data_IF_313538321973
#
_entry.id   IF_313538321973
#
_cell.length_a   1.000
_cell.length_b   1.000
_cell.length_c   1.000
_cell.angle_alpha   90.00
_cell.angle_beta   90.00
_cell.angle_gamma   90.00
#
_symmetry.space_group_name_H-M   'P 1'
#
loop_
_entity.id
_entity.type
_entity.pdbx_description
1 polymer ?
#
# COMPACT_ATOMS: atom_id res chain seq x y z
N UNK A 1 -1.71 -1.14 1.87
CA UNK A 1 0.05 -0.71 2.47
C UNK A 1 0.38 -1.56 3.62
N UNK A 2 -0.48 -1.78 4.31
CA UNK A 2 -0.27 -2.54 5.54
C UNK A 2 -0.75 -3.71 5.83
N UNK A 3 -1.20 -4.80 4.13
CA UNK A 3 -1.60 -6.06 4.05
C UNK A 3 -0.86 -7.34 4.67
N UNK A 4 0.10 -7.01 4.43
CA UNK A 4 1.53 -8.15 5.20
C UNK A 4 1.24 -7.99 6.65
N UNK A 5 1.27 -7.36 7.23
CA UNK A 5 1.63 -6.87 8.59
C UNK A 5 -0.08 -7.71 9.35
N UNK A 6 -1.10 -7.14 9.02
CA UNK A 6 -2.37 -7.66 9.39
C UNK A 6 -2.46 -9.34 9.06
N UNK A 7 -1.97 -9.77 7.96
CA UNK A 7 -1.83 -11.22 7.24
C UNK A 7 -1.17 -11.70 8.71
N UNK A 8 0.23 -11.11 8.93
CA UNK A 8 1.02 -12.28 9.75
C UNK A 8 0.85 -11.93 10.96
N UNK A 9 0.60 -10.19 11.57
CA UNK A 9 0.00 -10.47 13.04
C UNK A 9 -1.12 -12.07 13.12
N UNK A 10 -2.05 -11.88 12.37
CA UNK A 10 -3.25 -13.11 12.39
C UNK A 10 -2.90 -14.48 11.89
N UNK A 11 -2.43 -14.41 11.27
CA UNK A 11 -1.52 -16.09 11.09
C UNK A 11 -0.56 -16.56 12.23
N UNK A 12 0.31 -15.70 12.83
CA UNK A 12 0.96 -15.75 13.93
C UNK A 12 0.08 -16.03 15.54
N UNK A 13 -1.09 -15.40 15.41
CA UNK A 13 -2.08 -15.68 16.53
C UNK A 13 -2.53 -16.97 16.46
N UNK A 14 -3.33 -17.16 15.27
CA UNK A 14 -4.12 -18.51 14.80
C UNK A 14 -3.47 -19.76 14.97
N UNK A 15 -2.26 -19.52 14.25
CA UNK A 15 -1.18 -20.71 14.08
C UNK A 15 -0.66 -21.17 15.64
N UNK A 16 -0.94 -20.24 16.73
CA UNK A 16 -0.57 -20.43 18.61
C UNK A 16 -2.05 -20.89 18.90
N UNK A 17 -2.92 -20.61 18.47
CA UNK A 17 -4.32 -20.85 18.88
C UNK A 17 -4.51 -22.75 18.30
N UNK A 18 -3.79 -23.31 17.54
CA UNK A 18 -4.00 -24.58 16.98
C UNK A 18 -4.66 -24.83 15.73
N UNK A 19 -5.09 -23.60 15.09
CA UNK A 19 -5.43 -23.34 13.78
C UNK A 19 -4.43 -23.49 12.71
N UNK A 20 -5.28 -24.70 11.49
CA UNK A 20 -3.92 -24.30 9.97
C UNK A 20 -4.36 -23.00 9.46
N UNK A 21 -3.49 -22.40 9.41
CA UNK A 21 -3.36 -21.31 8.73
C UNK A 21 -2.44 -21.41 7.55
N UNK A 22 -3.14 -20.97 6.30
CA UNK A 22 -3.20 -20.66 5.41
C UNK A 22 -3.00 -18.99 4.19
N UNK A 23 -2.01 -18.84 4.04
CA UNK A 23 -1.69 -16.97 3.67
C UNK A 23 -1.22 -17.08 1.98
N UNK A 24 -2.41 -16.76 1.34
CA UNK A 24 -2.32 -16.28 0.14
C UNK A 24 -1.55 -15.01 -0.39
N UNK A 25 -0.73 -14.35 -1.13
CA UNK A 25 -0.18 -13.47 -1.94
C UNK A 25 -0.25 -13.31 -3.16
N UNK A 26 -0.76 -12.07 -3.83
CA UNK A 26 -0.59 -11.80 -5.45
C UNK A 26 0.99 -11.73 -5.77
N UNK A 27 1.55 -11.53 -5.25
CA UNK A 27 3.05 -11.11 -5.93
C UNK A 27 3.60 -12.71 -5.20
N UNK A 28 4.81 -12.29 -6.60
CA UNK A 28 6.07 -13.62 -6.19
C UNK A 28 6.91 -13.73 -4.95
N UNK A 29 6.89 -12.36 -4.31
CA UNK A 29 7.84 -12.38 -2.72
C UNK A 29 6.38 -11.87 -1.86
N UNK A 30 6.84 -12.50 -0.30
CA UNK A 30 6.25 -12.29 0.46
C UNK A 30 6.52 -11.24 1.01
N UNK A 31 5.72 -10.46 1.79
CA UNK A 31 6.19 -9.42 2.72
C UNK A 31 5.14 -7.74 2.38
N UNK A 32 4.67 -8.12 1.23
CA UNK A 32 4.08 -7.48 0.63
C UNK A 32 4.31 -5.63 0.56
N UNK A 33 3.94 -4.36 0.94
CA UNK A 33 4.25 -3.42 1.34
C UNK A 33 5.45 -3.30 1.64
N UNK A 34 5.87 -3.90 2.91
CA UNK A 34 7.13 -4.05 3.72
C UNK A 34 8.30 -4.71 2.95
N UNK A 35 8.23 -5.17 1.95
CA UNK A 35 9.33 -5.81 0.88
C UNK A 35 9.31 -5.19 -0.58
N UNK A 36 7.89 -4.45 -1.49
CA UNK A 36 8.13 -4.04 -2.46
C UNK A 36 7.54 -2.53 -2.26
N UNK A 37 6.95 -1.74 -1.09
CA UNK A 37 6.85 -0.56 -0.77
C UNK A 37 7.53 0.14 -0.34
N UNK A 38 8.46 -0.19 1.25
CA UNK A 38 9.25 0.56 2.11
C UNK A 38 10.81 0.03 1.24
N UNK A 39 11.42 1.04 1.15
CA UNK A 39 12.77 0.94 0.69
C UNK A 39 13.93 0.05 1.72
N UNK A 40 14.62 -0.96 1.46
CA UNK A 40 16.12 -1.24 2.42
C UNK A 40 16.66 -0.62 2.84
N UNK A 41 17.38 0.35 2.87
CA UNK A 41 17.48 1.84 3.96
C UNK A 41 16.57 2.38 4.85
N UNK A 42 15.45 1.78 4.67
CA UNK A 42 14.55 1.89 6.33
C UNK A 42 14.15 0.74 6.83
N UNK A 43 14.07 -0.18 5.94
CA UNK A 43 13.75 -1.67 6.29
C UNK A 43 13.94 -2.59 5.53
N UNK A 44 15.57 -2.90 6.34
CA UNK A 44 15.84 -4.03 5.81
C UNK A 44 15.35 -5.44 5.31
N UNK A 45 14.91 -6.03 4.37
CA UNK A 45 14.28 -7.22 3.52
C UNK A 45 15.09 -8.11 4.33
N UNK A 46 15.74 -9.17 4.70
CA UNK A 46 16.06 -10.15 5.57
C UNK A 46 15.64 -9.96 7.42
N UNK A 47 14.65 -8.81 7.85
CA UNK A 47 14.26 -8.25 8.80
C UNK A 47 12.58 -9.35 8.84
N UNK A 48 12.33 -8.62 7.48
CA UNK A 48 10.92 -9.21 7.14
C UNK A 48 10.63 -11.08 6.44
N UNK A 49 11.78 -11.11 5.93
CA UNK A 49 12.12 -12.70 5.42
C UNK A 49 12.15 -13.77 7.03
N UNK A 50 13.08 -12.83 8.00
CA UNK A 50 13.57 -13.71 9.10
C UNK A 50 11.64 -14.12 9.44
N UNK A 51 10.74 -12.95 10.00
CA UNK A 51 9.77 -13.30 10.54
C UNK A 51 8.91 -14.02 9.41
N UNK A 52 8.70 -13.80 8.73
CA UNK A 52 7.76 -14.64 7.74
C UNK A 52 8.37 -16.74 8.14
N UNK A 53 9.88 -16.47 8.02
CA UNK A 53 10.47 -18.04 8.16
C UNK A 53 10.12 -18.21 9.49
N UNK A 54 10.17 -17.53 10.38
CA UNK A 54 9.72 -18.25 11.62
C UNK A 54 8.36 -18.23 11.66
N UNK A 55 7.33 -18.66 10.92
CA UNK A 55 5.66 -18.10 10.47
C UNK A 55 5.79 -19.95 9.76
N UNK A 56 6.34 -19.90 8.82
CA UNK A 56 6.49 -21.18 7.80
C UNK A 56 7.11 -22.24 8.46
N UNK A 57 7.99 -22.06 9.58
CA UNK A 57 8.35 -22.93 10.41
C UNK A 57 7.75 -23.62 11.49
N UNK A 58 6.76 -22.73 12.23
CA UNK A 58 5.32 -22.96 12.81
C UNK A 58 4.45 -23.86 12.24
N UNK A 59 4.30 -23.64 11.13
CA UNK A 59 3.61 -24.78 10.15
C UNK A 59 2.37 -23.97 9.08
N UNK A 60 2.32 -22.50 9.40
CA UNK A 60 1.78 -21.90 8.40
C UNK A 60 2.30 -21.95 6.68
N UNK A 61 1.26 -22.58 6.33
CA UNK A 61 1.33 -22.68 4.21
C UNK A 61 1.50 -21.37 3.79
N UNK A 62 2.50 -20.72 3.09
CA UNK A 62 2.44 -19.62 1.70
C UNK A 62 2.38 -20.25 0.68
N UNK A 63 1.97 -19.61 0.02
CA UNK A 63 1.18 -19.42 -1.32
C UNK A 63 1.74 -18.28 -1.83
N UNK A 64 2.66 -18.03 -3.29
CA UNK A 64 2.54 -16.65 -3.91
C UNK A 64 2.06 -17.19 -5.21
N UNK A 65 1.84 -15.67 -5.61
CA UNK A 65 1.53 -15.86 -7.26
C UNK A 65 -0.14 -16.45 -7.29
N UNK A 66 -1.27 -16.31 -5.89
CA UNK A 66 -2.42 -16.61 -6.04
C UNK A 66 -3.10 -15.27 -5.81
N UNK A 67 -3.52 -14.75 -7.19
CA UNK A 67 -5.09 -13.50 -7.24
C UNK A 67 -5.93 -14.10 -6.60
N UNK A 68 -6.31 -13.76 -5.08
CA UNK A 68 -7.49 -13.98 -4.85
C UNK A 68 -8.98 -12.98 -5.47
N UNK A 69 -10.19 -13.28 -6.12
CA UNK A 69 -10.56 -12.94 -7.21
C UNK A 69 -10.46 -12.87 -8.36
N UNK A 70 -9.14 -13.57 -9.04
CA UNK A 70 -8.81 -14.44 -10.60
C UNK A 70 -8.83 -15.44 -10.37
N UNK A 71 -7.32 -16.42 -9.36
CA UNK A 71 -6.96 -17.73 -9.35
C UNK A 71 -7.88 -18.26 -8.67
N UNK A 72 -8.34 -17.71 -7.66
CA UNK A 72 -9.20 -18.33 -6.78
C UNK A 72 -10.22 -17.47 -6.54
N UNK A 73 -11.90 -17.49 -6.28
CA UNK A 73 -12.71 -16.29 -5.82
C UNK A 73 -12.64 -17.26 -3.57
N UNK A 74 -13.20 -16.15 -3.07
CA UNK A 74 -13.30 -16.34 -1.71
C UNK A 74 -14.30 -17.32 -1.40
N UNK A 75 -15.48 -17.36 -2.68
CA UNK A 75 -16.12 -18.66 -2.31
C UNK A 75 -15.59 -20.26 -2.83
N UNK A 76 -14.78 -20.01 -3.79
CA UNK A 76 -14.06 -21.37 -4.25
C UNK A 76 -13.31 -21.99 -2.74
N UNK A 77 -12.90 -20.62 -2.11
CA UNK A 77 -12.11 -20.85 -0.76
C UNK A 77 -12.45 -22.07 0.38
N UNK A 78 -14.17 -20.96 0.42
CA UNK A 78 -14.72 -21.86 1.53
C UNK A 78 -15.52 -23.00 1.24
N UNK A 79 -16.06 -23.07 0.21
CA UNK A 79 -16.66 -23.97 -0.46
C UNK A 79 -16.58 -25.02 -1.02
N UNK A 80 -15.32 -25.12 -1.24
CA UNK A 80 -14.54 -26.41 -2.42
C UNK A 80 -13.54 -26.49 -1.79
N UNK A 81 -12.42 -25.80 -1.04
CA UNK A 81 -11.17 -25.98 -0.41
C UNK A 81 -11.13 -26.29 0.99
N UNK A 82 -12.73 -25.78 1.38
CA UNK A 82 -13.12 -26.15 3.09
C UNK A 82 -12.04 -25.43 3.79
N UNK A 83 -12.18 -24.17 3.45
CA UNK A 83 -11.53 -23.32 4.39
C UNK A 83 -12.73 -22.64 5.44
N UNK A 84 -12.69 -22.60 6.85
CA UNK A 84 -13.94 -22.76 7.81
C UNK A 84 -13.91 -21.22 7.86
N UNK A 85 -12.62 -20.00 7.74
CA UNK A 85 -12.40 -19.01 7.85
C UNK A 85 -11.96 -18.28 6.86
N UNK A 86 -12.20 -16.76 6.33
CA UNK A 86 -11.38 -16.02 5.14
C UNK A 86 -10.74 -14.58 6.10
N UNK A 87 -9.58 -14.51 6.26
CA UNK A 87 -9.11 -12.75 6.30
C UNK A 87 -8.86 -12.48 5.10
N UNK A 88 -9.50 -11.31 4.70
CA UNK A 88 -8.95 -10.36 3.76
C UNK A 88 -8.34 -9.26 4.60
N UNK A 89 -6.85 -9.22 4.12
CA UNK A 89 -5.98 -8.45 4.36
C UNK A 89 -5.09 -7.98 3.25
N UNK A 90 -5.82 -7.18 2.18
CA UNK A 90 -4.97 -6.94 0.52
C UNK A 90 -4.23 -5.78 0.58
N UNK A 91 -4.91 -4.89 1.66
CA UNK A 91 -4.26 -3.33 2.09
C UNK A 91 -4.88 -2.30 1.10
N UNK A 92 -4.65 -1.12 0.76
CA UNK A 92 -4.47 -0.57 0.03
C UNK A 92 -3.58 0.29 -1.00
N UNK A 93 -3.35 -0.56 -2.19
CA UNK A 93 -2.23 -0.88 -2.68
C UNK A 93 -2.28 0.33 -4.28
N UNK A 94 -3.72 0.76 -4.42
CA UNK A 94 -3.91 0.90 -5.73
C UNK A 94 -3.37 2.65 -5.56
N UNK A 95 -2.57 2.97 -7.06
CA UNK A 95 -2.15 4.20 -6.53
C UNK A 95 -2.90 5.59 -7.03
N UNK A 96 -3.37 6.59 -6.85
CA UNK A 96 -4.54 7.25 -7.60
C UNK A 96 -3.05 8.58 -8.00
N UNK A 97 -3.86 8.82 -9.12
CA UNK A 97 -3.03 10.41 -9.73
C UNK A 97 -3.56 11.27 -10.02
N UNK A 98 -3.40 12.31 -9.97
CA UNK A 98 -3.98 13.71 -10.05
C UNK A 98 -5.01 14.01 -11.27
N UNK A 99 -5.08 13.28 -12.23
CA UNK A 99 -5.95 13.23 -13.22
C UNK A 99 -5.81 14.62 -13.70
N UNK A 100 -4.70 14.93 -14.29
CA UNK A 100 -4.54 16.12 -15.43
C UNK A 100 -3.55 15.79 -16.96
N UNK A 101 -3.36 16.47 -17.59
CA UNK A 101 -2.96 16.18 -18.50
C UNK A 101 -1.76 15.63 -18.87
N UNK A 102 -1.28 14.74 -19.66
CA UNK A 102 0.45 14.37 -19.92
C UNK A 102 0.76 12.92 -18.96
N UNK A 103 -0.12 12.58 -17.74
CA UNK A 103 0.07 11.78 -17.16
C UNK A 103 0.97 10.03 -17.55
N UNK A 104 0.41 10.02 -18.77
CA UNK A 104 0.32 8.51 -19.76
C UNK A 104 2.04 9.27 -20.30
N UNK A 105 2.56 10.32 -20.38
CA UNK A 105 3.86 10.42 -20.77
C UNK A 105 4.80 9.73 -19.86
N UNK A 106 5.65 8.82 -21.25
CA UNK A 106 7.13 7.98 -19.97
C UNK A 106 7.60 8.54 -19.39
N UNK A 107 8.11 8.66 -18.58
CA UNK A 107 8.50 9.80 -17.19
C UNK A 107 7.88 9.55 -16.40
N UNK A 108 6.54 9.68 -16.41
CA UNK A 108 5.62 10.00 -15.64
C UNK A 108 5.01 8.38 -14.66
N UNK A 109 5.64 8.29 -12.88
CA UNK A 109 4.89 7.13 -12.84
C UNK A 109 4.68 7.34 -11.65
N UNK A 110 3.50 6.28 -10.86
CA UNK A 110 3.47 5.83 -9.63
C UNK A 110 4.44 6.06 -8.76
N UNK A 111 4.30 6.08 -7.29
CA UNK A 111 5.20 5.87 -6.39
C UNK A 111 5.41 4.78 -5.85
N UNK A 112 4.21 3.82 -6.21
CA UNK A 112 3.91 2.71 -5.93
C UNK A 112 4.84 1.74 -6.96
N UNK A 113 4.37 2.05 -7.98
CA UNK A 113 5.01 1.22 -9.44
C UNK A 113 6.77 1.67 -9.51
N UNK A 114 6.78 2.75 -8.80
CA UNK A 114 8.47 3.45 -8.98
C UNK A 114 9.42 2.59 -7.80
N UNK A 115 8.59 2.71 -6.58
CA UNK A 115 8.70 1.57 -5.57
C UNK A 115 9.06 0.05 -5.59
N UNK A 116 8.13 0.09 -5.82
CA UNK A 116 7.81 -1.79 -6.02
C UNK A 116 9.01 -2.45 -7.32
N UNK A 117 9.16 -1.81 -8.71
CA UNK A 117 10.08 -1.83 -9.18
C UNK A 117 11.75 -1.78 -8.71
N UNK A 118 12.19 -0.45 -7.99
CA UNK A 118 13.46 -0.48 -7.00
C UNK A 118 13.57 -1.30 -6.44
N UNK A 119 12.70 -1.98 -5.65
CA UNK A 119 12.77 -2.83 -4.52
C UNK A 119 12.71 -4.40 -4.90
N UNK A 120 11.57 -4.90 -5.46
CA UNK A 120 11.75 -6.09 -6.23
C UNK A 120 13.22 -6.93 -7.14
N UNK A 121 13.08 -5.51 -7.67
CA UNK A 121 14.76 -5.95 -8.56
C UNK A 121 15.96 -5.34 -8.05
N UNK A 122 15.90 -5.37 -6.73
CA UNK A 122 16.92 -5.17 -5.28
C UNK A 122 17.97 -4.30 -5.78
N UNK A 123 17.88 -3.30 -6.23
CA UNK A 123 18.28 -2.45 -7.02
C UNK A 123 19.59 -1.71 -6.06
N UNK A 124 19.47 -2.12 -4.99
CA UNK A 124 20.43 -1.66 -3.28
C UNK A 124 21.23 -2.94 -3.58
N UNK A 125 20.83 -3.63 -4.07
CA UNK A 125 22.67 -4.28 -4.33
C UNK A 125 23.09 -5.01 -5.57
N UNK A 126 23.11 -3.59 -6.74
CA UNK A 126 24.35 -3.04 -7.57
C UNK A 126 25.40 -3.22 -6.99
N UNK A 127 26.50 -3.82 -8.04
CA UNK A 127 25.93 -4.89 -9.25
C UNK A 127 25.93 -6.28 -9.12
N UNK A 128 25.41 -6.63 -8.38
CA UNK A 128 25.29 -8.14 -7.77
C UNK A 128 23.84 -8.02 -8.72
N UNK A 129 22.62 -7.33 -8.95
CA UNK A 129 21.56 -7.71 -9.19
C UNK A 129 21.77 -5.93 -10.38
N UNK A 130 21.56 -6.52 -11.63
CA UNK A 130 21.71 -5.23 -12.87
C UNK A 130 20.41 -5.31 -13.49
N UNK A 131 18.69 -5.20 -12.82
CA UNK A 131 17.96 -5.65 -13.50
C UNK A 131 17.34 -4.37 -14.02
N UNK A 132 16.72 -4.24 -15.39
CA UNK A 132 15.88 -3.02 -15.91
C UNK A 132 15.10 -1.67 -14.77
N UNK A 133 15.60 -0.84 -14.38
CA UNK A 133 15.02 0.30 -13.60
C UNK A 133 14.46 1.04 -14.32
N UNK A 134 13.93 2.49 -13.95
CA UNK A 134 13.05 3.11 -14.27
C UNK A 134 13.95 4.67 -14.40
N UNK A 135 14.25 4.75 -15.37
CA UNK A 135 16.06 5.99 -15.67
C UNK A 135 15.43 7.04 -14.81
N UNK A 136 16.55 7.05 -13.42
CA UNK A 136 16.74 7.99 -12.68
C UNK A 136 18.06 8.84 -13.09
N UNK A 137 19.24 7.92 -13.29
CA UNK A 137 20.03 8.59 -13.35
C UNK A 137 20.19 9.85 -14.39
N UNK A 138 21.32 10.54 -14.11
CA UNK A 138 21.44 11.94 -14.61
C UNK A 138 20.16 12.85 -15.03
N UNK A 139 18.93 12.40 -14.62
CA UNK A 139 18.00 13.23 -15.05
C UNK A 139 17.10 14.15 -13.59
N UNK A 140 16.78 15.03 -13.99
CA UNK A 140 15.85 15.85 -13.50
C UNK A 140 14.86 14.81 -12.57
N UNK A 141 14.18 15.01 -11.27
CA UNK A 141 13.09 14.48 -10.84
C UNK A 141 12.68 15.04 -10.22
N UNK A 142 10.60 14.79 -10.22
CA UNK A 142 9.96 15.50 -9.61
C UNK A 142 9.34 14.67 -8.81
N UNK A 143 9.37 14.36 -7.27
CA UNK A 143 8.12 14.07 -6.94
C UNK A 143 7.28 14.71 -6.35
N UNK A 144 5.56 14.20 -6.52
CA UNK A 144 4.65 14.97 -6.57
C UNK A 144 4.12 14.31 -5.08
N UNK A 145 3.86 15.13 -3.62
CA UNK A 145 3.05 14.25 -2.58
C UNK A 145 4.13 14.96 -1.34
N UNK A 146 3.71 14.85 -0.20
CA UNK A 146 4.14 15.00 0.64
C UNK A 146 4.29 13.79 1.79
N UNK A 147 3.97 12.56 1.69
CA UNK A 147 3.71 11.50 2.55
C UNK A 147 5.31 10.89 2.86
N UNK A 148 5.26 9.81 3.53
CA UNK A 148 6.18 8.77 3.78
C UNK A 148 6.32 8.26 2.42
N UNK A 149 5.68 7.76 1.69
CA UNK A 149 5.75 7.23 0.28
C UNK A 149 6.46 8.51 -0.50
N UNK A 150 6.42 9.36 -0.69
CA UNK A 150 6.95 10.48 -1.15
C UNK A 150 8.54 10.65 -1.09
N UNK A 151 8.69 10.90 0.54
CA UNK A 151 10.13 10.71 0.97
C UNK A 151 10.67 9.57 0.41
N UNK A 152 10.20 8.43 0.43
CA UNK A 152 10.82 6.97 -0.10
C UNK A 152 11.26 7.16 -1.56
N UNK A 153 10.00 7.92 -2.27
CA UNK A 153 10.59 7.97 -3.64
C UNK A 153 11.18 8.68 -4.06
N UNK A 154 11.81 10.08 -3.49
CA UNK A 154 12.36 11.01 -3.79
C UNK A 154 14.22 10.59 -3.74
N UNK A 155 14.09 9.76 -2.14
CA UNK A 155 15.43 9.57 -1.14
C UNK A 155 16.03 8.09 -2.48
N UNK A 156 15.03 7.07 -2.35
CA UNK A 156 15.34 6.33 -3.75
C UNK A 156 15.56 6.62 -5.17
N UNK A 157 15.17 7.79 -5.79
CA UNK A 157 15.84 8.49 -6.85
C UNK A 157 16.84 9.16 -6.87
N UNK A 158 17.32 9.79 -5.73
CA UNK A 158 18.43 10.11 -5.46
C UNK A 158 19.58 8.75 -5.84
N UNK A 159 19.57 7.48 -5.00
CA UNK A 159 20.33 6.99 -4.68
C UNK A 159 20.41 6.01 -6.00
N UNK A 160 19.51 6.11 -7.23
CA UNK A 160 19.38 5.46 -8.32
C UNK A 160 20.25 6.26 -9.18
N UNK A 161 21.02 7.70 -8.95
CA UNK A 161 21.84 8.74 -9.41
C UNK A 161 20.84 9.42 -10.28
N UNK A 162 19.84 10.41 -9.68
CA UNK A 162 19.34 11.06 -10.42
C UNK A 162 19.87 12.72 -10.08
N UNK A 163 20.23 13.18 -11.19
CA UNK A 163 20.73 14.81 -11.28
C UNK A 163 20.60 15.91 -10.02
N UNK A 164 18.88 15.66 -10.06
CA UNK A 164 18.47 16.37 -8.64
C UNK A 164 17.46 15.61 -8.54
N UNK A 165 16.62 15.51 -7.44
CA UNK A 165 15.48 15.17 -7.06
C UNK A 165 14.55 16.51 -6.00
N UNK A 166 13.27 16.09 -6.42
CA UNK A 166 12.52 17.70 -5.59
C UNK A 166 11.35 16.39 -5.29
N UNK A 167 10.71 17.06 -4.01
CA UNK A 167 9.39 17.16 -3.66
C UNK A 167 8.41 18.10 -4.20
N UNK A 168 7.73 18.74 -4.80
CA UNK A 168 6.82 19.32 -4.71
C UNK A 168 4.83 19.07 -4.03
N UNK A 169 4.74 19.95 -3.22
CA UNK A 169 3.78 20.18 -2.68
C UNK A 169 2.67 20.81 -2.41
N UNK A 170 1.62 20.78 -2.36
CA UNK A 170 0.88 21.42 -2.48
C UNK A 170 0.44 22.84 -1.23
N UNK A 171 1.19 22.43 -0.13
CA UNK A 171 0.57 22.36 0.87
C UNK A 171 1.99 23.44 1.59
N UNK A 172 2.59 24.08 3.00
CA UNK A 172 3.50 24.05 3.58
C UNK A 172 4.54 22.51 3.85
N UNK A 173 5.39 22.94 4.77
CA UNK A 173 6.04 21.86 5.12
C UNK A 173 5.41 20.80 6.56
N UNK A 174 4.81 21.95 6.99
CA UNK A 174 4.01 21.72 8.37
C UNK A 174 2.34 21.08 8.19
N UNK A 175 2.04 21.13 6.89
CA UNK A 175 1.24 19.92 6.29
C UNK A 175 1.33 18.90 6.29
N UNK A 176 2.66 18.69 6.10
CA UNK A 176 2.84 17.66 5.63
C UNK A 176 3.12 15.71 5.95
N UNK A 177 2.29 15.06 5.75
CA UNK A 177 1.75 14.04 6.59
C UNK A 177 2.81 12.82 7.07
N UNK A 178 3.71 13.23 6.13
CA UNK A 178 5.31 12.52 6.32
C UNK A 178 5.59 12.38 7.56
N UNK A 179 6.64 11.76 8.68
CA UNK A 179 7.18 12.10 10.13
C UNK A 179 8.41 12.59 9.59
N UNK A 180 8.66 13.74 10.59
CA UNK A 180 9.55 14.85 10.81
C UNK A 180 10.87 14.28 10.57
N UNK A 181 11.05 13.16 10.86
CA UNK A 181 12.17 12.42 10.97
C UNK A 181 12.81 12.06 9.33
N UNK A 182 11.34 11.44 8.68
CA UNK A 182 11.84 11.25 7.29
C UNK A 182 11.99 12.47 6.06
N UNK A 183 11.30 13.79 6.42
CA UNK A 183 11.59 14.96 6.02
C UNK A 183 13.61 15.21 6.07
N UNK A 184 13.98 15.27 7.31
CA UNK A 184 14.98 15.61 7.74
C UNK A 184 16.29 14.86 7.04
N UNK A 185 15.84 13.39 6.90
CA UNK A 185 16.42 12.74 6.30
C UNK A 185 16.48 12.91 4.45
N UNK A 186 15.31 13.22 4.01
CA UNK A 186 15.60 13.37 2.81
C UNK A 186 16.19 15.14 2.51
N UNK A 187 16.09 15.81 3.15
CA UNK A 187 16.90 17.11 3.40
C UNK A 187 18.61 16.69 3.76
N UNK A 188 18.96 16.10 4.70
CA UNK A 188 20.14 15.67 4.51
C UNK A 188 20.69 14.69 3.61
N UNK A 189 19.88 14.15 2.67
CA UNK A 189 20.42 13.60 1.47
C UNK A 189 20.43 14.38 0.20
N UNK A 190 19.79 15.66 0.64
CA UNK A 190 19.98 16.61 -0.59
C UNK A 190 18.81 16.70 -1.23
N UNK A 191 17.76 16.16 -0.93
CA UNK A 191 16.37 16.86 -1.60
C UNK A 191 16.05 18.05 -1.81
N UNK A 192 15.50 18.13 -2.94
CA UNK A 192 15.06 20.16 -2.73
C UNK A 192 13.21 19.60 -2.66
N UNK A 193 12.91 20.79 -1.47
CA UNK A 193 12.06 20.87 -1.00
C UNK A 193 10.87 22.32 -1.92
N UNK A 194 10.08 22.11 -2.79
CA UNK A 194 8.89 23.28 -3.18
C UNK A 194 7.85 22.90 -3.14
N UNK A 195 7.62 23.92 -2.05
CA UNK A 195 5.93 24.05 -1.28
C UNK A 195 5.51 24.74 -2.04
N UNK A 196 3.71 24.86 -1.59
CA UNK A 196 2.94 25.47 -2.33
C UNK A 196 2.92 25.74 -3.55
N UNK A 197 3.13 24.66 -4.04
CA UNK A 197 3.02 24.23 -5.85
C UNK A 197 2.24 22.74 -5.96
N UNK A 198 1.50 23.10 -6.89
CA UNK A 198 0.67 22.07 -7.40
C UNK A 198 0.73 21.69 -9.29
N UNK A 199 1.52 20.68 -9.54
CA UNK A 199 0.83 20.02 -10.64
C UNK A 199 0.22 20.68 -11.65
N UNK A 200 -0.15 20.94 -12.75
CA UNK A 200 -1.84 20.95 -13.32
C UNK A 200 -1.22 20.37 -15.20
N UNK A 201 -0.20 20.19 -15.39
CA UNK A 201 -0.56 19.59 -16.74
C UNK A 201 1.36 18.76 -17.23
N UNK A 202 1.40 17.74 -17.72
CA UNK A 202 3.08 16.87 -17.84
C UNK A 202 3.19 17.64 -19.21
N UNK A 203 3.95 17.78 -19.75
CA UNK A 203 4.63 18.30 -20.89
C UNK A 203 5.46 17.23 -21.83
N UNK A 204 4.93 16.92 -23.01
CA UNK A 204 6.03 16.02 -23.58
C UNK A 204 6.60 16.14 -24.65
N UNK A 205 7.66 15.44 -25.08
CA UNK A 205 8.12 15.45 -26.56
C UNK A 205 7.42 14.86 -27.74
N UNK A 206 7.36 14.93 -29.08
CA UNK A 206 6.48 13.92 -30.34
C UNK A 206 6.78 12.54 -29.91
N UNK A 207 7.87 12.19 -28.73
CA UNK A 207 7.82 10.90 -29.21
C UNK A 207 6.88 10.36 -27.67
N UNK A 208 6.55 11.05 -26.99
CA UNK A 208 5.83 10.77 -26.18
C UNK A 208 6.65 10.94 -24.43
N UNK A 209 8.06 11.50 -24.58
CA UNK A 209 8.69 11.16 -23.16
C UNK A 209 8.39 12.45 -22.31
N UNK A 210 8.15 12.62 -21.38
CA UNK A 210 8.27 13.67 -20.42
C UNK A 210 9.32 14.74 -20.44
N UNK A 211 9.39 15.97 -20.89
CA UNK A 211 10.47 17.06 -21.01
C UNK A 211 9.99 17.91 -19.96
N UNK A 212 8.90 18.12 -19.00
CA UNK A 212 8.86 19.52 -17.93
C UNK A 212 7.11 19.35 -17.72
N UNK A 213 7.04 19.69 -16.38
CA UNK A 213 5.88 20.06 -15.67
C UNK A 213 5.29 21.66 -15.60
N UNK A 214 4.10 22.00 -15.86
CA UNK A 214 3.40 22.81 -15.73
C UNK A 214 2.75 22.92 -14.18
N UNK A 215 3.27 23.89 -13.41
CA UNK A 215 2.82 24.01 -12.13
C UNK A 215 2.50 25.37 -11.96
N UNK A 216 1.28 25.63 -10.94
CA UNK A 216 0.84 26.54 -10.49
C UNK A 216 1.09 27.08 -8.75
N UNK A 217 1.07 28.32 -8.31
CA UNK A 217 1.35 28.74 -6.77
C UNK A 217 0.42 28.32 -6.19
N UNK A 218 0.48 28.20 -5.04
CA UNK A 218 -0.64 27.54 -3.63
C UNK A 218 -0.78 28.72 -2.73
N UNK A 219 -1.80 29.22 -2.87
CA UNK A 219 -1.95 30.07 -1.25
C UNK A 219 -3.00 28.66 0.11
N UNK A 220 -2.84 29.05 1.71
CA UNK A 220 -3.16 28.33 2.07
C UNK A 220 -4.74 29.44 2.58
N UNK A 221 -5.71 28.36 2.05
CA UNK A 221 -7.27 28.66 2.54
C UNK A 221 -7.47 28.12 4.25
N UNK A 222 -8.58 27.84 4.54
CA UNK A 222 -9.42 27.53 5.48
C UNK A 222 -9.03 25.96 5.62
N UNK A 223 -9.04 25.64 7.06
CA UNK A 223 -8.70 23.96 7.54
C UNK A 223 -9.84 23.02 6.86
N UNK A 224 -9.26 21.84 6.11
CA UNK A 224 -9.63 20.84 5.61
C UNK A 224 -10.44 19.98 6.76
N UNK A 225 -11.37 18.81 6.21
CA UNK A 225 -11.85 17.72 7.12
C UNK A 225 -10.54 17.21 8.17
N UNK A 226 -9.25 17.11 7.94
CA UNK A 226 -8.87 16.86 8.40
C UNK A 226 -7.49 17.87 9.23
N UNK A 227 -8.35 19.21 9.10
CA UNK A 227 -7.53 19.69 9.92
C UNK A 227 -6.43 20.65 9.33
N UNK A 228 -5.91 20.32 8.20
CA UNK A 228 -4.80 20.83 7.75
C UNK A 228 -5.61 22.25 6.47
N UNK A 229 -4.70 22.96 6.14
CA UNK A 229 -5.23 24.29 5.62
C UNK A 229 -5.36 23.71 3.84
N UNK A 230 -5.98 24.11 3.34
CA UNK A 230 -6.68 23.82 2.19
C UNK A 230 -5.79 24.40 1.10
N UNK A 231 -4.97 24.15 -0.06
CA UNK A 231 -4.76 24.86 -0.80
C UNK A 231 -5.15 25.26 -1.78
N UNK A 232 -4.77 26.51 -2.29
CA UNK A 232 -5.92 27.48 -3.34
C UNK A 232 -5.03 27.81 -4.17
N UNK A 233 -5.51 27.46 -5.35
CA UNK A 233 -4.30 28.09 -6.94
C UNK A 233 -4.29 29.95 -6.53
N UNK A 234 -3.32 30.51 -7.14
CA UNK A 234 -2.73 31.90 -6.93
C UNK A 234 -3.07 31.63 -8.76
N UNK A 235 -4.15 32.45 -9.08
CA UNK A 235 -4.51 33.05 -10.70
C UNK A 235 -3.41 33.61 -11.54
N UNK A 236 -2.84 32.97 -12.35
CA UNK A 236 -1.65 33.77 -13.15
C UNK A 236 -0.29 33.56 -12.43
N UNK A 237 -0.45 32.85 -11.85
CA UNK A 237 1.50 32.21 -11.25
C UNK A 237 1.76 30.70 -11.73
N UNK A 238 1.28 30.35 -13.11
CA UNK A 238 1.95 29.79 -13.91
C UNK A 238 3.45 29.68 -14.27
N UNK A 239 3.81 28.40 -14.23
CA UNK A 239 5.48 28.12 -14.68
C UNK A 239 5.40 26.87 -14.45
N UNK A 240 7.09 26.56 -15.47
CA UNK A 240 7.45 25.63 -16.23
C UNK A 240 8.40 25.02 -15.49
N UNK A 241 8.76 23.50 -15.56
CA UNK A 241 10.16 23.84 -14.97
C UNK A 241 10.09 22.18 -15.70
N UNK A 242 11.45 22.16 -16.33
CA UNK A 242 11.80 21.10 -17.10
C UNK A 242 12.23 19.86 -16.06
N UNK A 243 11.88 18.69 -16.48
CA UNK A 243 12.16 17.49 -15.63
C UNK A 243 11.83 16.12 -16.32
N UNK A 244 12.76 15.07 -16.54
CA UNK A 244 12.38 13.75 -16.92
C UNK A 244 11.89 13.11 -16.80
N UNK A 245 11.73 12.59 -15.09
CA UNK A 245 10.85 11.95 -14.76
C UNK A 245 10.24 12.58 -13.00
N UNK A 246 8.58 12.28 -13.87
CA UNK A 246 7.87 12.25 -12.36
C UNK A 246 7.22 11.22 -11.68
N UNK A 247 6.96 11.33 -10.19
CA UNK A 247 7.00 10.35 -9.51
C UNK A 247 5.46 11.14 -8.58
N UNK A 248 4.20 10.40 -8.91
CA UNK A 248 3.37 10.58 -8.35
C UNK A 248 2.69 10.36 -6.92
N UNK A 249 2.93 10.73 -5.93
CA UNK A 249 2.64 10.13 -4.36
C UNK A 249 1.76 10.64 -3.94
N UNK A 250 0.29 10.65 -4.89
CA UNK A 250 -0.95 11.69 -4.49
C UNK A 250 -2.00 10.71 -3.47
N UNK A 251 -1.24 9.42 -2.84
CA UNK A 251 -1.75 8.51 -2.04
C UNK A 251 -2.67 7.12 -2.49
N UNK A 252 -3.18 6.35 -2.12
CA UNK A 252 -3.18 4.93 -2.41
C UNK A 252 -4.79 5.09 -2.37
N UNK A 253 -5.48 3.75 -2.57
CA UNK A 253 -7.06 3.37 -2.15
C UNK A 253 -7.00 1.72 -2.47
N UNK A 254 -8.06 1.45 -1.70
CA UNK A 254 -7.90 0.14 -2.15
C UNK A 254 -7.98 -0.31 -3.50
N UNK A 255 -7.34 -1.66 -3.67
CA UNK A 255 -8.17 -2.43 -4.69
C UNK A 255 -9.06 -2.92 -5.14
N UNK A 256 -10.36 -2.95 -5.89
CA UNK A 256 -11.41 -2.64 -6.38
C UNK A 256 -11.81 -4.80 -6.58
N UNK A 257 -10.73 -5.18 -6.68
CA UNK A 257 -11.08 -6.56 -7.19
C UNK A 257 -11.72 -7.52 -6.42
N UNK A 258 -11.07 -7.68 -5.03
CA UNK A 258 -11.60 -8.10 -4.35
C UNK A 258 -13.45 -8.21 -3.92
N UNK A 259 -13.70 -7.15 -3.62
CA UNK A 259 -15.07 -6.36 -3.67
C UNK A 259 -15.93 -6.46 -5.03
N UNK A 260 -15.31 -7.10 -6.09
CA UNK A 260 -16.06 -7.21 -7.11
C UNK A 260 -16.40 -8.10 -7.73
N UNK A 261 -15.55 -9.48 -6.90
CA UNK A 261 -15.10 -10.98 -7.09
C UNK A 261 -16.44 -11.57 -6.49
N UNK A 262 -16.55 -10.94 -5.31
CA UNK A 262 -16.82 -11.67 -4.07
C UNK A 262 -18.27 -11.05 -3.66
N UNK A 263 -19.20 -11.78 -3.97
CA UNK A 263 -21.20 -10.88 -4.32
C UNK A 263 -21.46 -11.32 -2.72
N UNK A 264 -22.19 -10.27 -2.00
CA UNK A 264 -22.33 -10.15 -0.61
C UNK A 264 -21.83 -9.38 0.10
N UNK A 265 -20.53 -8.81 -0.42
CA UNK A 265 -19.85 -8.69 0.35
C UNK A 265 -19.48 -7.19 0.50
N UNK A 266 -20.33 -6.26 1.71
CA UNK A 266 -20.67 -5.12 1.28
C UNK A 266 -19.31 -4.15 1.30
N UNK A 267 -19.43 -3.15 0.84
CA UNK A 267 -18.56 -2.17 0.85
C UNK A 267 -18.81 -0.47 1.03
N UNK A 268 -18.10 0.32 1.49
CA UNK A 268 -18.47 1.99 1.95
C UNK A 268 -18.45 2.71 0.72
N UNK A 269 -18.68 3.64 0.59
CA UNK A 269 -18.75 4.98 -0.51
C UNK A 269 -17.72 4.69 -1.19
N UNK A 270 -16.59 4.80 -0.70
CA UNK A 270 -15.15 5.01 -0.80
C UNK A 270 -14.46 3.84 -1.00
N UNK A 271 -15.21 2.45 -1.75
CA UNK A 271 -14.82 1.43 -2.07
C UNK A 271 -13.89 0.76 -1.19
N UNK A 272 -14.12 0.99 0.35
CA UNK A 272 -13.39 -0.14 1.26
C UNK A 272 -13.90 -1.56 1.22
N UNK A 273 -13.69 -2.35 2.19
CA UNK A 273 -14.46 -3.20 2.69
C UNK A 273 -15.39 -2.54 3.84
N UNK A 274 -16.64 -2.85 3.99
CA UNK A 274 -17.30 -2.66 5.17
C UNK A 274 -17.34 -3.98 6.22
N UNK A 275 -16.42 -3.75 7.84
CA UNK A 275 -16.28 -4.78 8.63
C UNK A 275 -16.99 -4.03 10.14
N UNK A 276 -16.90 -5.03 10.67
CA UNK A 276 -17.80 -4.72 12.20
C UNK A 276 -16.34 -3.98 13.17
N UNK A 277 -16.31 -2.89 13.27
CA UNK A 277 -15.24 -2.52 14.07
C UNK A 277 -14.62 -3.32 15.30
N UNK A 278 -15.67 -4.09 15.75
CA UNK A 278 -14.94 -4.62 17.38
C UNK A 278 -14.68 -6.22 16.87
N UNK A 279 -15.34 -6.82 15.63
CA UNK A 279 -14.95 -8.62 15.02
C UNK A 279 -14.33 -8.52 14.04
N UNK A 280 -14.47 -7.17 13.10
CA UNK A 280 -13.66 -7.82 11.52
C UNK A 280 -14.63 -8.18 10.86
N UNK A 281 -15.53 -8.47 11.34
CA UNK A 281 -16.63 -10.07 10.59
C UNK A 281 -17.16 -8.34 9.51
N UNK A 282 -17.41 -9.10 8.13
CA UNK A 282 -18.18 -8.63 6.92
C UNK A 282 -19.14 -9.06 7.13
N UNK A 283 -20.43 -8.49 5.80
CA UNK A 283 -21.13 -8.97 5.81
C UNK A 283 -21.53 -10.34 5.36
N UNK A 284 -20.32 -10.92 4.98
CA UNK A 284 -20.43 -12.39 4.24
C UNK A 284 -19.81 -13.33 5.85
N UNK A 285 -21.03 -14.53 5.90
CA UNK A 285 -20.61 -15.03 7.13
C UNK A 285 -18.85 -16.03 7.21
N UNK A 286 -18.38 -16.06 7.85
CA UNK A 286 -17.18 -16.67 8.25
C UNK A 286 -16.09 -15.81 7.10
N UNK A 287 -16.17 -14.45 6.49
CA UNK A 287 -15.46 -13.84 6.15
C UNK A 287 -15.10 -12.54 7.00
N UNK A 288 -13.67 -12.11 7.19
CA UNK A 288 -13.21 -11.07 7.56
C UNK A 288 -12.67 -10.28 6.96
N UNK A 289 -12.54 -8.83 7.75
CA UNK A 289 -11.46 -8.05 7.08
C UNK A 289 -10.83 -7.20 7.80
N UNK A 290 -9.54 -6.48 7.66
CA UNK A 290 -8.94 -5.75 8.85
C UNK A 290 -7.64 -5.10 8.13
N UNK A 291 -7.14 -3.78 8.50
CA UNK A 291 -6.17 -3.28 8.08
C UNK A 291 -6.44 -1.96 7.15
N UNK A 292 -5.19 -1.59 5.88
CA UNK A 292 -6.07 -0.19 4.95
C UNK A 292 -7.20 -0.67 4.06
N UNK A 293 -7.36 -2.10 3.92
CA UNK A 293 -8.33 -2.69 2.88
C UNK A 293 -9.67 -2.24 3.91
N UNK A 294 -9.72 -2.12 4.97
CA UNK A 294 -11.23 -1.35 6.12
C UNK A 294 -10.93 0.00 5.76
N UNK A 295 -9.55 0.83 6.62
CA UNK A 295 -9.45 1.94 7.27
C UNK A 295 -8.79 2.94 6.11
N UNK A 296 -8.55 2.26 4.87
CA UNK A 296 -7.38 3.26 4.43
C UNK A 296 -6.24 3.13 4.82
N UNK A 297 -5.63 4.00 4.13
CA UNK A 297 -3.95 4.03 4.81
C UNK A 297 -3.61 4.29 6.17
N UNK A 298 -3.18 3.20 6.73
CA UNK A 298 -2.82 3.60 8.28
C UNK A 298 -1.26 3.45 8.20
N UNK A 299 -1.19 3.15 9.89
CA UNK A 299 0.42 3.06 10.38
C UNK A 299 0.61 1.20 10.38
N UNK A 300 1.75 0.90 10.18
CA UNK A 300 2.28 -0.19 10.60
C UNK A 300 1.73 -0.90 12.37
N UNK A 301 1.99 -0.32 13.23
CA UNK A 301 1.00 -0.58 14.61
C UNK A 301 -0.43 -0.91 14.27
N UNK A 302 -1.19 0.14 13.60
CA UNK A 302 -2.45 -0.43 13.82
C UNK A 302 -2.86 -1.50 12.82
N UNK A 303 -2.05 -1.39 11.71
CA UNK A 303 -2.56 -2.54 10.65
C UNK A 303 -2.29 -4.04 11.70
N UNK A 304 -1.40 -4.10 12.69
CA UNK A 304 -0.83 -5.35 13.11
C UNK A 304 -1.93 -5.28 14.32
N UNK A 305 -2.63 -4.50 14.95
CA UNK A 305 -3.43 -4.44 15.91
C UNK A 305 -5.01 -4.92 15.26
N UNK A 306 -4.74 -4.72 14.09
CA UNK A 306 -6.15 -5.36 13.40
C UNK A 306 -5.98 -6.91 13.11
N UNK A 307 -4.89 -7.27 12.94
CA UNK A 307 -4.67 -8.40 12.38
C UNK A 307 -4.18 -9.74 13.98
N UNK A 308 -4.60 -8.95 14.69
CA UNK A 308 -4.69 -9.50 16.38
C UNK A 308 -5.95 -9.36 16.83
N UNK A 309 -6.66 -8.62 16.49
CA UNK A 309 -8.04 -8.39 16.75
C UNK A 309 -8.71 -9.64 15.69
N UNK A 310 -8.35 -9.78 14.78
CA UNK A 310 -9.25 -10.86 13.99
C UNK A 310 -8.92 -12.27 14.10
N UNK A 311 -7.28 -12.18 14.42
CA UNK A 311 -7.14 -13.78 14.93
C UNK A 311 -7.84 -14.36 15.85
N UNK A 312 -8.49 -13.22 17.16
CA UNK A 312 -9.35 -13.56 18.50
C UNK A 312 -10.88 -13.57 17.64
N UNK A 313 -11.01 -13.00 17.02
CA UNK A 313 -12.53 -13.24 16.46
C UNK A 313 -13.22 -13.99 15.47
N UNK A 314 -12.05 -14.16 14.76
CA UNK A 314 -11.74 -15.86 13.73
C UNK A 314 -12.11 -17.48 14.99
N UNK A 315 -11.08 -16.94 15.96
CA UNK A 315 -11.11 -18.25 16.81
C UNK A 315 -12.04 -18.69 17.73
N UNK A 316 -13.23 -17.44 17.83
CA UNK A 316 -14.54 -17.50 18.57
C UNK A 316 -15.17 -17.84 17.68
N UNK A 317 -15.43 -17.57 16.31
CA UNK A 317 -16.31 -18.12 15.15
C UNK A 317 -15.90 -19.43 14.98
N UNK A 318 -15.15 -19.73 14.63
CA UNK A 318 -14.31 -21.50 14.83
C UNK A 318 -14.72 -22.20 15.67
N UNK A 319 -14.95 -21.95 16.82
CA UNK A 319 -15.21 -22.74 18.41
C UNK A 319 -16.47 -22.59 18.11
N UNK A 320 -17.39 -21.40 17.90
CA UNK A 320 -18.98 -21.70 17.80
C UNK A 320 -18.96 -22.27 16.65
N UNK A 321 -18.91 -22.28 15.59
CA UNK A 321 -19.21 -23.88 14.88
C UNK A 321 -18.84 -25.19 15.47
N UNK A 322 -17.67 -25.04 15.75
CA UNK A 322 -17.86 -26.72 16.50
C UNK A 322 -18.29 -27.00 17.58
N UNK A 323 -18.82 -26.05 18.16
CA UNK A 323 -19.97 -26.23 18.94
C UNK A 323 -21.47 -26.35 18.47
N UNK A 324 -21.54 -26.00 17.40
CA UNK A 324 -23.26 -26.23 17.02
C UNK A 324 -23.03 -27.87 16.04
N UNK A 325 -21.95 -27.73 15.79
CA UNK A 325 -21.41 -29.32 14.74
C UNK A 325 -21.90 -30.67 15.95
N UNK A 326 -21.35 -30.16 17.38
CA UNK A 326 -21.72 -31.14 18.41
C UNK A 326 -22.50 -31.15 19.18
N UNK A 327 -23.43 -29.81 19.13
CA UNK A 327 -25.03 -30.19 19.21
C UNK A 327 -26.13 -30.35 18.35
N UNK A 328 -25.35 -30.34 17.00
CA UNK A 328 -25.90 -31.32 15.96
C UNK A 328 -26.37 -32.67 16.24
N UNK A 329 -24.96 -33.19 16.18
CA UNK A 329 -24.36 -34.48 16.23
C UNK A 329 -25.69 -35.40 17.45
N UNK A 330 -25.46 -34.43 19.23
CA UNK A 330 -26.24 -34.70 20.23
C UNK A 330 -27.49 -34.73 20.06
N UNK A 331 -28.27 -34.07 19.20
CA UNK A 331 -29.69 -33.98 18.83
C UNK A 331 -29.95 -35.29 18.07
N UNK A 332 -28.79 -35.58 16.43
CA UNK A 332 -29.49 -36.75 15.39
C UNK A 332 -29.22 -38.33 16.50
N UNK A 333 -28.43 -37.77 17.58
CA UNK A 333 -28.34 -39.70 18.31
C UNK A 333 -29.63 -40.17 19.50
N UNK A 334 -30.00 -38.73 19.52
CA UNK A 334 -31.59 -39.01 20.35
C UNK A 334 -32.72 -38.73 19.25
#
# INVERSE_FOLDING_TARGET
MAAVLTSLACAGDLIQMGHQVHVCEALHELGGVLVYGIPEFRLPKEIVDHEINVLRRRGVVFETNVVVGKTVTIDELTDEQGFDAVFIATGAGLPRFLNIPGEHFNGVYSANEFLTRVNLMRAYRFPEFDEPLYPCKDRDVIVVGGGNTAMDAVRSALRLGAKSASIYYRRTEKEMPARVEEVHHAKDEGVHFETLVNPVEFLGDEKGNLTAVKCVRQGLGEPDESGRRSPVPIKGSDFVVPCQVAIIAAGTSANPLIQSTTPGLAVTKRGYISANEDTLATSKPGVFAGGDIVTGGATVILAMGAGRKAAKSINEYLKSLDSAVKEAERVAVN
#
